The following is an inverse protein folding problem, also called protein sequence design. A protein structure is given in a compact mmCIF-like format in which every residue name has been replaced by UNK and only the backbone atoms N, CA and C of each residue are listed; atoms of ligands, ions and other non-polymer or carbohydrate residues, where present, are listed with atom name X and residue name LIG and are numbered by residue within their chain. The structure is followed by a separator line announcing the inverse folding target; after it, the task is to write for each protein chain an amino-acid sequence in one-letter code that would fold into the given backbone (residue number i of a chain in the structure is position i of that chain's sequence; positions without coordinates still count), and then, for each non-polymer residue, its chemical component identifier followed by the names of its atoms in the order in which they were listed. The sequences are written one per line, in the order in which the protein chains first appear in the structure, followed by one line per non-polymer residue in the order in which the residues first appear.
data_IF_233607969269
#
_entry.id   IF_233607969269
#
_cell.length_a   1.000
_cell.length_b   1.000
_cell.length_c   1.000
_cell.angle_alpha   90.00
_cell.angle_beta   90.00
_cell.angle_gamma   90.00
#
_symmetry.space_group_name_H-M   'P 1'
#
loop_
_entity.id
_entity.type
_entity.pdbx_description
1 polymer ?
#
# COMPACT_ATOMS: atom_id res chain seq x y z
N UNK A 1 -0.57 -0.52 -13.34
CA UNK A 1 -1.36 0.59 -11.58
C UNK A 1 0.38 -0.12 -11.12
N UNK A 2 0.48 1.31 -10.43
CA UNK A 2 1.58 1.03 -9.24
C UNK A 2 1.08 0.44 -7.82
N UNK A 3 2.01 -0.33 -7.35
CA UNK A 3 2.18 -1.56 -6.20
C UNK A 3 2.95 -0.94 -5.52
N UNK A 4 2.88 -1.08 -4.29
CA UNK A 4 3.58 -0.63 -3.07
C UNK A 4 3.42 -1.29 -2.18
N UNK A 5 4.83 -2.24 -1.57
CA UNK A 5 5.15 -2.96 -0.36
C UNK A 5 4.65 -2.11 0.84
N UNK A 6 3.88 -2.63 1.92
CA UNK A 6 3.37 -1.76 2.81
C UNK A 6 3.95 -3.15 4.28
N UNK A 7 4.32 -2.53 5.52
CA UNK A 7 4.13 -3.23 6.53
C UNK A 7 2.53 -3.79 6.90
N UNK A 8 2.91 -5.22 7.16
CA UNK A 8 1.24 -5.54 7.77
C UNK A 8 0.64 -4.83 8.98
N UNK A 9 1.41 -4.39 9.74
CA UNK A 9 0.75 -3.47 11.02
C UNK A 9 0.08 -1.99 10.37
N UNK A 10 0.86 -1.71 9.39
CA UNK A 10 0.27 -0.54 9.00
C UNK A 10 -0.83 -0.82 7.55
N UNK A 11 -1.29 -1.97 7.03
CA UNK A 11 -1.66 -2.72 6.14
C UNK A 11 -3.49 -2.95 7.26
N UNK A 12 -3.17 -3.63 7.91
CA UNK A 12 -4.27 -4.14 9.46
C UNK A 12 -4.37 -2.74 9.62
N UNK A 13 -3.96 -1.87 10.18
CA UNK A 13 -4.70 -0.77 10.43
C UNK A 13 -5.71 0.49 9.34
N UNK A 14 -5.07 0.02 8.13
CA UNK A 14 -5.56 0.86 7.20
C UNK A 14 -7.34 0.15 6.82
N UNK A 15 -6.89 -1.30 6.95
CA UNK A 15 -8.05 -2.32 7.03
C UNK A 15 -9.27 -2.17 8.03
N UNK A 16 -8.63 -1.66 9.38
CA UNK A 16 -9.60 -1.23 9.97
C UNK A 16 -10.01 0.28 10.29
N UNK A 17 -9.79 1.15 9.48
CA UNK A 17 -10.11 2.16 9.35
C UNK A 17 -9.25 3.32 10.05
N UNK A 18 -8.38 2.82 10.64
CA UNK A 18 -7.73 3.52 11.50
C UNK A 18 -6.37 4.43 11.09
N UNK A 19 -5.70 4.04 9.93
CA UNK A 19 -4.84 4.73 9.06
C UNK A 19 -5.63 4.98 8.04
N UNK A 20 -5.72 6.53 7.77
CA UNK A 20 -6.39 6.59 6.01
C UNK A 20 -5.49 7.72 5.67
N UNK A 21 -4.16 7.47 5.18
CA UNK A 21 -3.18 8.10 4.79
C UNK A 21 -1.61 7.38 4.68
N UNK A 22 -1.05 7.79 3.64
CA UNK A 22 0.38 7.43 3.51
C UNK A 22 1.38 8.24 3.11
N UNK A 23 2.59 8.00 4.06
CA UNK A 23 3.79 9.01 4.02
C UNK A 23 4.73 7.99 2.83
N UNK A 24 5.17 8.54 1.58
CA UNK A 24 6.20 7.64 0.73
C UNK A 24 7.36 8.80 -0.05
N UNK A 25 8.24 8.47 -0.12
CA UNK A 25 9.47 9.00 -0.85
C UNK A 25 8.55 8.58 -2.26
N UNK A 26 8.73 9.95 -2.88
CA UNK A 26 8.25 9.81 -4.31
C UNK A 26 9.43 8.98 -5.57
N UNK A 27 10.65 9.07 -4.89
CA UNK A 27 11.80 8.91 -6.01
C UNK A 27 11.57 8.91 -7.55
N UNK A 28 11.43 7.94 -8.47
CA UNK A 28 11.33 8.49 -9.65
C UNK A 28 9.55 8.13 -10.09
N UNK A 29 8.74 7.82 -8.98
CA UNK A 29 7.45 7.28 -8.96
C UNK A 29 6.64 8.98 -9.22
N UNK A 30 5.63 8.79 -9.59
CA UNK A 30 4.56 9.56 -9.91
C UNK A 30 3.58 9.87 -9.03
N UNK A 31 2.94 10.50 -7.91
CA UNK A 31 1.82 10.01 -7.25
C UNK A 31 0.76 11.46 -7.34
N UNK A 32 -0.51 11.08 -7.30
CA UNK A 32 -1.64 12.03 -8.27
C UNK A 32 -3.09 12.10 -7.92
N UNK A 33 -3.90 12.85 -7.54
CA UNK A 33 -5.33 12.51 -6.63
C UNK A 33 -6.01 11.96 -7.96
N UNK A 34 -6.62 10.89 -7.39
CA UNK A 34 -7.47 9.91 -8.06
C UNK A 34 -6.94 8.95 -8.85
N UNK A 35 -5.46 9.04 -8.36
CA UNK A 35 -4.37 7.50 -8.52
C UNK A 35 -4.86 6.06 -8.21
N UNK A 36 -5.17 5.07 -8.98
CA UNK A 36 -5.60 3.85 -7.89
C UNK A 36 -3.57 3.09 -7.39
N UNK A 37 -3.72 2.56 -6.46
CA UNK A 37 -2.64 2.43 -6.01
C UNK A 37 -2.98 0.63 -5.25
N UNK A 38 -2.25 -0.17 -5.76
CA UNK A 38 -2.07 -1.56 -4.82
C UNK A 38 -1.08 -1.64 -3.81
N UNK A 39 -1.83 -1.58 -2.56
CA UNK A 39 -0.92 -1.69 -1.73
C UNK A 39 -0.92 -3.58 -1.14
N UNK A 40 0.41 -3.64 -1.21
CA UNK A 40 0.60 -5.10 -0.88
C UNK A 40 1.42 -5.63 0.48
N UNK A 41 0.99 -6.09 1.00
CA UNK A 41 2.12 -7.39 2.33
C UNK A 41 2.38 -8.83 1.82
N UNK A 42 3.79 -9.23 1.96
CA UNK A 42 3.83 -10.32 0.97
C UNK A 42 4.19 -10.80 2.98
N UNK A 43 3.63 -12.16 2.63
CA UNK A 43 4.50 -13.45 3.76
C UNK A 43 4.95 -14.61 3.23
N UNK A 44 6.17 -14.64 4.09
CA UNK A 44 6.93 -15.62 3.55
C UNK A 44 6.37 -16.89 4.48
N UNK A 45 5.86 -18.17 4.00
CA UNK A 45 5.80 -19.46 5.04
C UNK A 45 6.77 -20.04 4.55
N UNK A 46 7.87 -20.32 4.90
CA UNK A 46 9.62 -21.36 4.42
C UNK A 46 8.80 -22.70 4.19
N UNK A 47 8.07 -23.18 5.55
CA UNK A 47 7.95 -24.61 5.45
C UNK A 47 7.20 -25.03 4.59
N UNK A 48 6.44 -24.37 3.80
CA UNK A 48 5.17 -24.60 3.14
C UNK A 48 5.74 -24.25 1.40
N UNK A 49 6.62 -23.74 1.53
CA UNK A 49 7.43 -23.06 0.44
C UNK A 49 6.43 -21.91 -0.34
N UNK A 50 5.61 -21.35 -0.51
CA UNK A 50 4.80 -20.30 -0.05
C UNK A 50 4.92 -18.92 0.46
N UNK A 51 4.52 -17.84 -0.59
CA UNK A 51 4.55 -16.62 -0.66
C UNK A 51 3.20 -16.54 -0.43
N UNK A 52 2.19 -15.50 0.97
CA UNK A 52 0.56 -15.17 0.78
C UNK A 52 0.80 -13.80 0.74
N UNK A 53 0.23 -13.41 -0.02
CA UNK A 53 0.38 -11.57 -0.78
C UNK A 53 -1.18 -11.18 -0.42
N UNK A 54 -1.19 -10.13 0.63
CA UNK A 54 -2.66 -9.53 1.13
C UNK A 54 -2.51 -8.48 0.22
N UNK A 55 -4.00 -8.19 -0.64
CA UNK A 55 -3.54 -6.68 -1.38
C UNK A 55 -4.75 -6.01 -0.98
N UNK A 56 -4.94 -4.66 -1.19
CA UNK A 56 -5.74 -3.65 -1.11
C UNK A 56 -5.61 -2.57 -1.81
N UNK A 57 -6.78 -2.09 -2.83
CA UNK A 57 -6.64 -1.23 -3.89
C UNK A 57 -6.97 0.00 -3.54
N UNK A 58 -6.31 1.45 -2.97
CA UNK A 58 -6.88 2.49 -2.91
C UNK A 58 -6.43 3.20 -3.70
N UNK A 59 -7.35 4.31 -3.47
CA UNK A 59 -7.48 5.65 -4.44
C UNK A 59 -6.74 7.27 -3.73
N UNK A 60 -6.06 7.89 -4.67
CA UNK A 60 -5.42 8.61 -3.79
C UNK A 60 -6.85 10.13 -3.85
N UNK A 61 -7.07 11.03 -2.59
CA UNK A 61 -8.11 11.87 -2.70
C UNK A 61 -7.35 12.99 -2.33
N UNK A 62 -6.57 12.84 -1.66
CA UNK A 62 -5.21 14.45 -1.35
C UNK A 62 -3.91 13.95 -1.45
N UNK A 63 -3.31 15.03 -1.67
CA UNK A 63 -1.91 14.71 -1.59
C UNK A 63 -1.64 16.28 -1.16
N UNK A 64 -0.22 16.38 -0.59
CA UNK A 64 0.53 17.20 0.16
C UNK A 64 1.58 16.75 0.60
N UNK A 65 3.27 17.93 -0.01
CA UNK A 65 4.66 17.82 0.33
C UNK A 65 4.60 18.82 1.60
N UNK A 66 3.66 19.63 2.57
CA UNK A 66 4.22 20.53 2.93
C UNK A 66 4.60 19.88 4.08
N UNK A 67 5.47 20.66 5.03
CA UNK A 67 6.23 20.29 6.00
C UNK A 67 6.68 18.72 5.72
N UNK A 68 6.77 18.40 4.65
CA UNK A 68 7.71 17.07 4.93
C UNK A 68 8.92 16.95 4.29
N UNK A 69 9.78 15.74 4.40
CA UNK A 69 11.07 16.06 4.04
C UNK A 69 10.88 16.27 2.63
N UNK A 70 12.34 16.73 2.19
CA UNK A 70 12.66 16.43 0.38
C UNK A 70 12.22 15.30 0.05
N UNK A 71 11.72 15.38 -1.28
CA UNK A 71 11.04 14.09 -1.52
C UNK A 71 9.77 13.38 -1.21
N UNK A 72 9.28 13.43 -0.09
CA UNK A 72 8.54 13.04 0.85
C UNK A 72 7.06 13.58 0.41
N UNK A 73 5.74 12.51 -0.35
CA UNK A 73 4.60 13.00 0.02
C UNK A 73 3.79 12.66 1.15
N UNK A 74 3.03 13.22 1.82
CA UNK A 74 1.68 12.11 2.22
C UNK A 74 0.55 12.52 1.21
N UNK A 75 0.19 11.27 0.94
CA UNK A 75 -1.36 11.20 0.74
C UNK A 75 -2.53 10.77 1.51
N UNK A 76 -3.76 11.12 1.67
CA UNK A 76 -5.03 10.48 1.89
C UNK A 76 -5.83 9.57 0.81
N UNK A 77 -6.36 8.98 1.39
CA UNK A 77 -7.39 8.04 0.24
C UNK A 77 -8.55 6.90 0.42
N UNK A 78 -9.51 6.94 -0.36
CA UNK A 78 -10.37 5.75 0.27
C UNK A 78 -9.75 4.24 -0.12
N UNK A 79 -10.65 3.02 0.67
CA UNK A 79 -10.55 1.56 -0.19
C UNK A 79 -11.48 1.83 -0.64
N UNK A 80 -11.01 0.85 -2.42
CA UNK A 80 -11.70 0.76 -3.51
C UNK A 80 -11.47 -0.96 -3.29
N UNK A 81 -12.63 -1.50 -2.83
CA UNK A 81 -13.03 -2.81 -3.08
C UNK A 81 -12.29 -3.38 -1.65
N UNK A 82 -12.29 -4.71 -1.58
CA UNK A 82 -12.35 -5.77 -0.82
C UNK A 82 -10.59 -6.41 -0.40
N UNK A 83 -10.18 -6.71 0.84
CA UNK A 83 -8.75 -7.10 0.77
C UNK A 83 -8.56 -8.66 -0.28
N UNK A 84 -8.01 -8.68 -0.83
CA UNK A 84 -7.47 -9.88 -1.89
C UNK A 84 -6.25 -10.28 -1.31
N UNK A 85 -6.49 -11.78 -1.09
CA UNK A 85 -5.19 -12.59 -1.02
C UNK A 85 -4.85 -13.31 -2.11
N UNK A 86 -3.56 -13.56 -2.28
CA UNK A 86 -3.05 -14.74 -3.25
C UNK A 86 -2.10 -15.39 -2.71
N UNK A 87 -1.82 -16.73 -3.21
CA UNK A 87 -1.00 -17.56 -2.75
C UNK A 87 -0.10 -18.32 -4.03
N UNK A 88 1.17 -17.78 -3.43
CA UNK A 88 1.93 -18.28 -4.64
C UNK A 88 2.58 -19.65 -3.91
N UNK A 89 3.36 -20.55 -5.05
CA UNK A 89 4.57 -21.34 -4.76
C UNK A 89 5.90 -20.60 -5.12
N UNK A 90 6.76 -20.98 -4.26
CA UNK A 90 7.94 -20.07 -4.24
C UNK A 90 8.54 -21.21 -4.68
N UNK A 91 9.76 -21.07 -5.62
CA UNK A 91 10.52 -21.85 -6.29
C UNK A 91 11.85 -21.99 -6.36
#
# INVERSE_FOLDING_TARGET
MLTLDILEKYLLSIIAGNKTFEIREKRDRKFYVGQYICLKHTNIEMNKNMAINTMLIIKIKYITDYAQKSDYVVFSFDIVGDVMTEVEEIK
#
